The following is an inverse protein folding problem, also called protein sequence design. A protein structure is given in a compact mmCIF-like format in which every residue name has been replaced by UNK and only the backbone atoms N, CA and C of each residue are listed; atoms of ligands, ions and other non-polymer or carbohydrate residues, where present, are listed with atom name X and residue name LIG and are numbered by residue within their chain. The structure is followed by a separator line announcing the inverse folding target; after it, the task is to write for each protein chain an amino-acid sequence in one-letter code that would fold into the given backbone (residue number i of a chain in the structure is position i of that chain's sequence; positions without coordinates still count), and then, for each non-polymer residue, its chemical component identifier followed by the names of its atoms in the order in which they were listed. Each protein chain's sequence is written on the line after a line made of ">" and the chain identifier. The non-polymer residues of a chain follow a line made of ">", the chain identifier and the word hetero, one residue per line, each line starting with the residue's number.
data_IF_831712719147
#
_entry.id   IF_831712719147
#
_cell.length_a   1.000
_cell.length_b   1.000
_cell.length_c   1.000
_cell.angle_alpha   90.00
_cell.angle_beta   90.00
_cell.angle_gamma   90.00
#
_symmetry.space_group_name_H-M   'P 1'
#
loop_
_entity.id
_entity.type
_entity.pdbx_description
1 polymer ?
#
# COMPACT_ATOMS: atom_id res chain seq x y z
N UNK A 1 -3.47 -1.26 24.23
CA UNK A 1 -4.89 -0.92 24.97
C UNK A 1 -5.93 -0.36 24.81
N UNK A 2 -7.45 -0.47 24.94
CA UNK A 2 -8.34 0.50 23.90
C UNK A 2 -8.03 2.18 24.06
N UNK A 3 -7.48 2.13 25.30
CA UNK A 3 -7.29 3.76 26.01
C UNK A 3 -5.87 4.42 25.59
N UNK A 4 -4.98 3.95 25.02
CA UNK A 4 -4.31 4.23 24.13
C UNK A 4 -4.23 4.33 22.58
N UNK A 5 -5.70 3.86 22.13
CA UNK A 5 -5.74 4.13 20.84
C UNK A 5 -6.73 5.08 20.81
N UNK A 6 -7.75 5.32 21.33
CA UNK A 6 -8.61 6.19 22.12
C UNK A 6 -8.48 7.73 21.56
N UNK A 7 -7.47 8.61 22.04
CA UNK A 7 -5.95 9.89 21.71
C UNK A 7 -5.81 10.16 20.26
N UNK A 8 -6.00 8.27 19.37
CA UNK A 8 -5.13 8.75 18.22
C UNK A 8 -6.30 8.70 17.10
N UNK A 9 -7.58 8.24 17.30
CA UNK A 9 -8.61 8.02 16.52
C UNK A 9 -9.88 9.04 16.67
N UNK A 10 -9.95 9.22 18.29
CA UNK A 10 -11.30 10.42 18.42
C UNK A 10 -11.30 11.75 18.84
N UNK A 11 -11.61 12.56 17.45
CA UNK A 11 -11.84 13.86 17.27
C UNK A 11 -12.37 14.64 18.18
N UNK A 12 -12.10 15.21 19.23
CA UNK A 12 -13.22 15.90 20.52
C UNK A 12 -14.15 17.23 20.22
N UNK A 13 -13.64 17.87 19.19
CA UNK A 13 -14.36 18.59 18.26
C UNK A 13 -15.61 18.11 17.41
N UNK A 14 -15.27 16.75 16.91
CA UNK A 14 -16.70 16.28 16.27
C UNK A 14 -17.21 15.13 16.81
N UNK A 15 -16.76 14.75 18.07
CA UNK A 15 -17.03 13.47 18.73
C UNK A 15 -17.43 12.48 18.21
N UNK A 16 -16.01 12.18 17.95
CA UNK A 16 -16.27 10.53 16.94
C UNK A 16 -14.88 10.71 16.11
N UNK A 17 -14.68 9.75 15.59
CA UNK A 17 -13.66 9.16 14.90
C UNK A 17 -13.86 9.59 12.95
N UNK A 18 -13.06 10.60 12.07
CA UNK A 18 -13.27 10.02 11.07
C UNK A 18 -12.20 8.73 10.40
N UNK A 19 -13.03 8.64 8.62
CA UNK A 19 -12.20 7.52 8.34
C UNK A 19 -11.21 7.10 8.38
N UNK A 20 -10.37 8.38 7.58
CA UNK A 20 -8.60 8.51 7.88
C UNK A 20 -7.74 8.49 8.40
N UNK A 21 -8.61 8.85 10.12
CA UNK A 21 -7.58 8.52 11.42
C UNK A 21 -7.88 7.01 11.22
N UNK A 22 -9.00 6.32 11.24
CA UNK A 22 -9.20 4.96 11.75
C UNK A 22 -8.54 4.03 10.20
N UNK A 23 -7.80 4.86 9.19
CA UNK A 23 -6.99 4.21 8.19
C UNK A 23 -5.37 4.21 8.56
N UNK A 24 -5.07 5.65 9.22
CA UNK A 24 -4.11 6.28 9.69
C UNK A 24 -2.79 5.13 10.92
N UNK A 25 -4.23 4.62 11.81
CA UNK A 25 -4.14 4.49 12.91
C UNK A 25 -3.31 3.12 13.08
N UNK A 26 -3.73 2.27 12.44
CA UNK A 26 -2.98 1.06 12.43
C UNK A 26 -1.87 0.95 12.16
N UNK A 27 -1.33 1.46 10.62
CA UNK A 27 0.10 1.69 10.27
C UNK A 27 1.03 2.01 11.77
N UNK A 28 0.59 2.93 12.41
CA UNK A 28 1.80 2.86 13.52
C UNK A 28 2.25 1.31 14.46
N UNK A 29 1.18 0.68 13.95
CA UNK A 29 1.09 -0.53 14.58
C UNK A 29 1.26 -1.75 13.94
N UNK A 30 2.36 -1.47 12.84
CA UNK A 30 2.45 -2.63 12.16
C UNK A 30 1.29 -3.24 11.33
N UNK A 31 0.49 -2.11 10.91
CA UNK A 31 -0.59 -3.28 9.70
C UNK A 31 -1.26 -2.12 8.85
N UNK A 32 -1.15 -3.05 7.79
CA UNK A 32 -2.24 -2.57 6.45
C UNK A 32 -3.42 -2.62 6.31
N UNK A 33 -3.72 -1.50 6.92
CA UNK A 33 -5.31 -1.13 6.74
C UNK A 33 -5.81 -1.00 5.18
N UNK A 34 -6.65 -2.05 4.83
CA UNK A 34 -6.94 -2.42 3.62
C UNK A 34 -8.92 -1.95 3.41
N UNK A 35 -9.00 -1.02 2.38
CA UNK A 35 -10.58 -0.47 2.50
C UNK A 35 -11.42 -1.98 1.33
N UNK A 36 -12.12 -2.53 2.03
CA UNK A 36 -12.94 -3.49 1.45
C UNK A 36 -13.56 -2.92 -0.18
N UNK A 37 -14.00 -3.70 -0.42
CA UNK A 37 -14.85 -3.33 -1.55
C UNK A 37 -16.46 -3.19 -1.21
N UNK A 38 -17.73 -2.25 -1.11
CA UNK A 38 -18.29 -1.85 -1.02
C UNK A 38 -19.77 -2.74 -0.48
N UNK A 39 -19.46 -4.11 -0.82
CA UNK A 39 -20.09 -5.39 -1.51
C UNK A 39 -20.14 -6.05 0.30
N UNK A 40 -21.23 -6.65 0.64
CA UNK A 40 -21.54 -7.77 1.71
C UNK A 40 -20.54 -8.89 1.45
N UNK A 41 -19.95 -9.62 0.14
CA UNK A 41 -19.39 -10.99 -0.32
C UNK A 41 -17.90 -10.41 0.58
N UNK A 42 -17.65 -9.38 0.44
CA UNK A 42 -16.25 -8.98 1.21
C UNK A 42 -15.75 -9.26 2.50
N UNK A 43 -16.99 -8.51 2.73
CA UNK A 43 -17.15 -9.26 4.24
C UNK A 43 -17.25 -10.49 4.92
N UNK A 44 -18.07 -10.82 3.91
CA UNK A 44 -18.07 -12.36 4.26
C UNK A 44 -16.96 -13.21 3.76
N UNK A 45 -16.44 -12.92 2.74
CA UNK A 45 -14.65 -14.01 2.56
C UNK A 45 -13.34 -12.95 3.97
N UNK A 46 -13.74 -12.47 3.93
CA UNK A 46 -12.92 -11.61 5.19
C UNK A 46 -13.02 -12.34 6.70
N UNK A 47 -14.69 -12.73 6.37
CA UNK A 47 -14.95 -13.66 7.76
C UNK A 47 -14.25 -14.91 7.96
N UNK A 48 -15.14 -15.50 6.52
CA UNK A 48 -14.48 -16.94 6.55
C UNK A 48 -12.85 -17.24 6.05
N UNK A 49 -11.82 -15.99 6.02
CA UNK A 49 -10.58 -16.04 6.61
C UNK A 49 -10.51 -15.42 7.60
N UNK A 50 -10.95 -15.78 8.50
CA UNK A 50 -10.78 -15.64 10.16
C UNK A 50 -10.62 -13.87 10.30
N UNK A 51 -10.95 -12.99 9.27
CA UNK A 51 -10.42 -11.83 9.71
C UNK A 51 -11.80 -10.71 10.38
N UNK A 52 -11.61 -10.09 11.34
CA UNK A 52 -12.39 -9.13 11.68
C UNK A 52 -12.88 -8.43 11.04
N UNK A 53 -13.45 -7.55 10.31
CA UNK A 53 -14.19 -6.25 9.69
C UNK A 53 -14.63 -5.29 10.27
N UNK A 54 -13.88 -4.13 10.02
CA UNK A 54 -14.63 -2.59 10.99
C UNK A 54 -15.18 -1.96 9.85
N UNK A 55 -16.46 -2.04 10.47
CA UNK A 55 -17.49 -0.95 9.13
C UNK A 55 -17.65 -0.05 10.19
N UNK A 56 -18.30 1.40 9.36
CA UNK A 56 -19.47 2.33 9.65
C UNK A 56 -20.37 2.11 9.60
N UNK A 57 -21.38 2.43 10.56
CA UNK A 57 -22.83 2.62 9.98
C UNK A 57 -23.27 3.75 10.57
N UNK A 58 -24.36 4.05 9.88
CA UNK A 58 -25.16 5.42 10.50
C UNK A 58 -26.41 4.45 10.80
N UNK A 59 -26.74 4.86 12.25
CA UNK A 59 -27.98 4.50 12.85
C UNK A 59 -29.57 5.96 12.84
N UNK A 60 -28.66 6.85 12.06
CA UNK A 60 -29.86 8.28 11.93
C UNK A 60 -30.38 8.49 10.80
N UNK A 61 -30.63 9.62 10.38
CA UNK A 61 -31.45 10.04 9.26
C UNK A 61 -30.53 10.60 8.49
N UNK A 62 -30.66 11.83 7.38
CA UNK A 62 -29.65 12.40 6.82
C UNK A 62 -30.07 13.59 7.31
N UNK A 63 -30.09 14.15 7.58
CA UNK A 63 -30.39 15.56 8.45
C UNK A 63 -30.07 15.26 9.85
N UNK A 64 -30.20 14.03 10.74
CA UNK A 64 -29.56 14.05 11.95
C UNK A 64 -28.15 12.41 12.16
N UNK A 65 -27.49 12.53 11.35
CA UNK A 65 -26.74 11.01 11.13
C UNK A 65 -26.22 10.69 12.47
N UNK A 66 -26.09 9.42 13.11
CA UNK A 66 -25.79 8.80 14.14
C UNK A 66 -24.78 7.69 13.51
N UNK A 67 -23.77 8.31 13.84
CA UNK A 67 -22.65 7.51 13.09
C UNK A 67 -21.70 6.51 14.27
N UNK A 68 -21.36 5.42 13.58
CA UNK A 68 -21.08 4.93 14.58
C UNK A 68 -20.05 3.79 14.44
N UNK A 69 -18.76 3.15 14.93
CA UNK A 69 -17.75 2.47 14.43
C UNK A 69 -18.32 0.81 14.97
N UNK A 70 -18.35 0.06 14.32
CA UNK A 70 -18.68 -1.93 14.86
C UNK A 70 -17.72 -2.71 13.85
N UNK A 71 -17.22 -3.97 14.59
CA UNK A 71 -16.32 -4.59 14.25
C UNK A 71 -17.12 -5.96 14.41
N UNK A 72 -17.71 -6.17 12.64
CA UNK A 72 -18.67 -7.83 12.63
C UNK A 72 -16.93 -8.90 12.62
N UNK A 73 -17.56 -9.71 13.65
CA UNK A 73 -16.64 -11.06 13.99
C UNK A 73 -17.65 -12.13 13.24
N UNK A 74 -18.93 -12.50 12.85
CA UNK A 74 -19.39 -13.02 11.64
C UNK A 74 -20.93 -13.61 11.81
N UNK A 75 -21.18 -14.16 10.82
CA UNK A 75 -22.55 -14.20 10.19
C UNK A 75 -23.01 -15.24 10.55
N UNK A 76 -24.24 -15.47 10.70
CA UNK A 76 -25.44 -16.84 10.71
C UNK A 76 -26.16 -16.85 9.82
N UNK A 77 -25.83 -17.64 8.76
CA UNK A 77 -26.58 -17.46 7.18
C UNK A 77 -27.94 -18.56 7.93
N UNK A 78 -27.94 -19.05 8.79
CA UNK A 78 -29.12 -20.12 9.04
C UNK A 78 -30.10 -19.10 9.85
N UNK A 79 -29.86 -18.02 10.45
CA UNK A 79 -30.59 -17.13 11.07
C UNK A 79 -30.59 -15.99 10.41
N UNK A 80 -29.94 -15.62 9.28
CA UNK A 80 -30.01 -14.30 8.40
C UNK A 80 -29.20 -13.66 9.74
N UNK A 81 -28.45 -13.54 10.18
CA UNK A 81 -28.09 -12.70 11.59
C UNK A 81 -26.55 -12.28 11.23
N UNK A 82 -26.41 -11.12 11.91
CA UNK A 82 -24.42 -10.62 11.87
C UNK A 82 -23.84 -10.46 12.88
N UNK A 83 -23.35 -10.79 13.54
CA UNK A 83 -22.48 -10.92 14.86
C UNK A 83 -21.69 -9.97 14.97
N UNK A 84 -21.94 -8.49 15.66
CA UNK A 84 -21.05 -7.46 15.64
C UNK A 84 -20.26 -7.16 16.85
N UNK A 85 -19.31 -6.79 17.55
CA UNK A 85 -18.03 -6.17 18.42
C UNK A 85 -18.91 -4.28 18.52
N UNK A 86 -19.65 -4.13 19.41
CA UNK A 86 -19.98 -2.62 19.26
C UNK A 86 -20.00 -2.14 20.54
N UNK A 87 -19.45 -0.93 20.34
CA UNK A 87 -18.98 -0.01 21.96
C UNK A 87 -18.61 -1.45 23.08
N UNK A 88 -19.09 -0.95 24.42
CA UNK A 88 -19.28 -2.19 25.38
C UNK A 88 -19.47 -3.58 25.11
N UNK A 89 -20.53 -3.34 23.90
CA UNK A 89 -20.78 -4.44 23.46
C UNK A 89 -20.19 -5.88 23.27
N UNK A 90 -19.45 -6.39 23.76
CA UNK A 90 -19.13 -7.96 23.20
C UNK A 90 -19.29 -8.54 22.02
N UNK A 91 -21.10 -8.70 21.90
CA UNK A 91 -21.50 -9.72 21.59
C UNK A 91 -23.18 -8.83 21.01
N UNK A 92 -23.36 -7.86 20.09
CA UNK A 92 -24.42 -7.52 19.36
C UNK A 92 -24.70 -8.25 18.38
N UNK A 93 -25.86 -8.90 18.14
CA UNK A 93 -26.34 -9.43 17.18
C UNK A 93 -27.80 -9.05 16.35
N UNK A 94 -27.58 -8.19 15.53
CA UNK A 94 -28.30 -8.02 14.27
C UNK A 94 -28.95 -9.05 13.03
N UNK A 95 -30.35 -8.92 12.73
CA UNK A 95 -30.68 -9.05 11.57
C UNK A 95 -29.53 -8.30 10.18
N UNK A 96 -30.12 -9.37 8.93
CA UNK A 96 -29.34 -8.79 8.04
C UNK A 96 -29.77 -7.66 7.41
N UNK A 97 -30.72 -7.97 7.48
CA UNK A 97 -31.69 -6.74 7.23
C UNK A 97 -31.38 -5.33 7.50
N UNK A 98 -31.16 -5.57 8.88
CA UNK A 98 -30.91 -3.99 9.89
C UNK A 98 -29.37 -3.80 10.01
N UNK A 99 -28.51 -4.70 10.22
CA UNK A 99 -26.98 -4.60 9.30
C UNK A 99 -26.66 -3.93 8.27
N UNK A 100 -27.43 -4.03 7.20
CA UNK A 100 -27.44 -3.84 5.51
C UNK A 100 -27.73 -2.29 5.36
N UNK A 101 -29.14 -2.02 6.40
CA UNK A 101 -29.66 -0.56 6.08
C UNK A 101 -28.80 0.65 6.79
N UNK A 102 -28.08 0.36 8.07
CA UNK A 102 -27.23 0.99 8.67
C UNK A 102 -25.80 1.27 8.24
N UNK A 103 -25.39 -0.05 7.38
CA UNK A 103 -24.45 -0.02 6.78
C UNK A 103 -24.61 0.93 5.49
N UNK A 104 -25.45 0.74 4.51
CA UNK A 104 -25.64 1.26 3.76
C UNK A 104 -26.04 2.92 3.80
N UNK A 105 -26.54 2.98 4.71
CA UNK A 105 -26.80 4.80 5.78
C UNK A 105 -25.00 5.61 5.75
N UNK A 106 -24.41 4.67 6.09
CA UNK A 106 -23.24 4.36 6.45
C UNK A 106 -21.75 4.85 5.22
N UNK A 107 -22.64 5.05 3.86
CA UNK A 107 -21.56 4.76 2.74
C UNK A 107 -21.12 3.40 2.04
N UNK A 108 -21.59 2.07 2.82
CA UNK A 108 -21.28 0.80 2.57
C UNK A 108 -19.49 0.68 3.22
N UNK A 109 -18.80 1.55 3.99
CA UNK A 109 -17.44 1.86 4.31
C UNK A 109 -16.92 0.53 4.97
N UNK A 110 -16.11 -0.32 4.61
CA UNK A 110 -15.38 -1.37 5.83
C UNK A 110 -14.19 -1.12 5.33
N UNK A 111 -13.36 -1.77 6.36
CA UNK A 111 -12.08 -1.79 6.22
C UNK A 111 -11.41 -3.16 7.08
N UNK A 112 -10.49 -4.12 6.60
CA UNK A 112 -9.76 -4.96 7.74
C UNK A 112 -8.72 -4.35 7.63
N UNK A 113 -7.51 -5.40 8.48
CA UNK A 113 -6.65 -5.00 8.99
C UNK A 113 -5.67 -6.31 8.63
N UNK A 114 -4.31 -6.32 7.59
CA UNK A 114 -3.98 -7.23 7.27
C UNK A 114 -2.66 -6.92 7.98
N UNK A 115 -1.76 -8.28 8.53
CA UNK A 115 0.08 -8.12 8.95
C UNK A 115 0.68 -7.94 7.44
N UNK A 116 1.54 -7.80 7.46
CA UNK A 116 2.61 -7.25 6.50
C UNK A 116 2.85 -9.13 6.07
N UNK A 117 2.91 -9.18 4.14
CA UNK A 117 2.60 -10.26 3.73
C UNK A 117 1.08 -11.06 3.50
N UNK A 118 0.32 -10.53 4.28
CA UNK A 118 -0.97 -11.37 3.68
C UNK A 118 -2.12 -10.09 2.95
N UNK A 119 -2.74 -10.80 2.08
CA UNK A 119 -3.19 -9.74 1.03
C UNK A 119 -5.15 -9.99 1.12
N UNK A 120 -6.14 -9.09 1.58
CA UNK A 120 -7.67 -9.40 1.57
C UNK A 120 -8.05 -10.51 0.74
N UNK A 121 -8.91 -11.40 0.99
CA UNK A 121 -9.50 -12.63 0.35
C UNK A 121 -10.00 -12.25 -0.88
N UNK A 122 -10.58 -10.63 -0.92
CA UNK A 122 -11.48 -9.98 -2.05
C UNK A 122 -10.16 -8.78 -2.47
N UNK A 123 -9.23 -9.15 -2.34
CA UNK A 123 -8.33 -7.78 -2.88
C UNK A 123 -8.41 -7.63 -4.34
N UNK A 124 -8.21 -6.14 -4.93
CA UNK A 124 -8.06 -5.27 -5.89
C UNK A 124 -6.66 -4.86 -5.82
N UNK A 125 -5.53 -5.49 -7.00
CA UNK A 125 -4.57 -4.88 -7.17
C UNK A 125 -4.33 -3.14 -6.69
N UNK A 126 -5.11 -2.26 -7.43
CA UNK A 126 -5.34 -1.01 -6.69
C UNK A 126 -5.46 0.29 -5.78
N UNK A 127 -6.31 -0.73 -4.96
CA UNK A 127 -6.84 -0.81 -3.23
C UNK A 127 -5.55 -1.02 -2.95
N UNK A 128 -5.30 -2.36 -2.93
CA UNK A 128 -3.85 -3.45 -1.93
C UNK A 128 -2.74 -2.14 -2.30
N UNK A 129 -2.28 -1.61 -3.68
CA UNK A 129 -1.11 -0.97 -3.79
C UNK A 129 -1.22 0.28 -3.22
N UNK A 130 -2.53 0.71 -3.52
CA UNK A 130 -2.71 2.25 -2.24
C UNK A 130 -2.55 2.46 -1.18
N UNK A 131 -3.14 1.10 -0.45
CA UNK A 131 -2.78 0.76 0.72
C UNK A 131 -1.24 0.43 1.28
N UNK A 132 -0.42 0.13 0.25
CA UNK A 132 0.69 -0.31 0.92
C UNK A 132 1.60 0.86 0.50
N UNK A 133 1.12 1.88 -0.49
CA UNK A 133 2.01 3.23 -0.30
C UNK A 133 2.32 4.05 0.90
N UNK A 134 0.87 3.85 1.32
CA UNK A 134 0.34 4.34 2.60
C UNK A 134 0.72 3.60 3.54
N UNK A 135 1.25 2.85 3.93
CA UNK A 135 2.07 2.03 4.79
C UNK A 135 3.28 2.31 4.68
N UNK A 136 4.10 1.97 3.44
CA UNK A 136 5.48 2.41 3.30
C UNK A 136 5.76 3.56 3.84
N UNK A 137 5.10 5.15 3.95
CA UNK A 137 5.39 6.25 4.59
C UNK A 137 5.79 5.79 5.98
N UNK A 138 5.37 4.71 6.59
CA UNK A 138 5.32 4.77 8.37
C UNK A 138 6.10 3.62 8.92
N UNK A 139 6.44 2.77 7.77
CA UNK A 139 6.67 1.64 8.05
C UNK A 139 8.44 1.51 8.30
N UNK A 140 9.12 0.47 8.48
CA UNK A 140 10.39 -0.37 8.08
C UNK A 140 10.58 -0.83 7.16
N UNK A 141 11.94 -0.71 6.56
CA UNK A 141 12.05 -1.42 5.12
C UNK A 141 11.64 -2.96 5.15
N UNK A 142 11.93 -3.90 6.17
CA UNK A 142 11.47 -4.80 6.39
C UNK A 142 10.20 -5.22 6.47
N UNK A 143 9.59 -4.67 6.92
CA UNK A 143 7.90 -5.06 7.04
C UNK A 143 7.28 -3.94 5.71
N UNK A 144 7.93 -3.16 4.66
CA UNK A 144 7.59 -2.53 3.90
C UNK A 144 7.81 -3.45 2.39
N UNK A 145 8.90 -4.55 2.89
CA UNK A 145 9.42 -5.30 1.72
C UNK A 145 8.07 -6.90 1.69
N UNK A 146 7.99 -7.17 3.00
CA UNK A 146 6.66 -8.12 3.06
C UNK A 146 5.41 -7.77 2.26
N UNK A 147 5.11 -6.46 2.88
CA UNK A 147 3.66 -5.93 2.18
C UNK A 147 3.85 -6.25 0.56
N UNK A 148 5.12 -5.57 -0.48
CA UNK A 148 5.28 -5.66 -1.87
C UNK A 148 5.43 -6.87 -2.13
N UNK A 149 6.03 -7.95 -1.59
CA UNK A 149 6.61 -9.51 -1.74
C UNK A 149 5.01 -9.81 -1.90
N UNK A 150 4.03 -10.00 -1.16
CA UNK A 150 2.84 -10.37 -1.67
C UNK A 150 2.31 -9.49 -2.51
N UNK A 151 2.12 -8.59 -2.84
CA UNK A 151 1.49 -7.77 -4.02
C UNK A 151 2.29 -8.32 -5.30
N UNK A 152 3.62 -8.88 -5.56
CA UNK A 152 4.55 -9.06 -6.81
C UNK A 152 3.66 -10.26 -6.80
N UNK A 153 3.65 -11.70 -5.34
CA UNK A 153 3.30 -12.83 -5.81
C UNK A 153 1.98 -12.75 -6.16
N UNK A 154 0.79 -12.06 -5.91
CA UNK A 154 -0.54 -12.03 -6.72
C UNK A 154 -0.66 -11.48 -7.85
N UNK A 155 -0.27 -10.49 -7.84
CA UNK A 155 -0.10 -9.33 -9.02
C UNK A 155 1.19 -9.18 -9.97
N UNK A 156 1.64 -10.46 -10.35
CA UNK A 156 2.97 -9.85 -10.91
C UNK A 156 3.47 -9.03 -12.44
N UNK A 157 1.86 -9.01 -13.10
CA UNK A 157 1.62 -7.78 -14.26
C UNK A 157 1.43 -6.44 -13.30
N UNK A 158 1.71 -6.05 -11.72
CA UNK A 158 1.16 -4.82 -11.42
C UNK A 158 3.31 -3.90 -11.56
N UNK A 159 3.41 -2.98 -12.14
CA UNK A 159 4.86 -2.87 -12.20
C UNK A 159 4.92 -1.51 -10.58
N UNK A 160 3.90 -1.26 -10.13
CA UNK A 160 3.88 -0.71 -8.90
C UNK A 160 4.26 -1.66 -7.88
N UNK A 161 3.67 -2.77 -7.88
CA UNK A 161 4.34 -4.00 -6.74
C UNK A 161 5.82 -3.81 -6.99
N UNK A 162 6.25 -4.48 -7.88
CA UNK A 162 8.17 -4.42 -8.22
C UNK A 162 8.51 -2.96 -8.18
N UNK A 163 8.07 -2.24 -8.47
CA UNK A 163 8.80 -0.82 -7.82
C UNK A 163 8.58 -0.14 -6.73
N UNK A 164 7.76 -0.87 -5.64
CA UNK A 164 7.43 -0.68 -4.22
C UNK A 164 8.57 -1.44 -3.08
N UNK A 165 8.65 -3.00 -4.05
CA UNK A 165 9.38 -4.14 -3.57
C UNK A 165 10.84 -3.61 -3.50
N UNK A 166 11.32 -2.95 -4.56
CA UNK A 166 12.73 -2.17 -5.13
C UNK A 166 12.64 -1.39 -4.43
N UNK A 167 11.66 -0.13 -3.85
CA UNK A 167 12.50 0.89 -3.46
C UNK A 167 11.84 0.32 -1.55
N UNK A 168 11.85 -0.52 -1.03
CA UNK A 168 12.11 -1.06 0.27
C UNK A 168 13.18 -1.92 0.26
N UNK A 169 13.72 -2.49 -0.63
CA UNK A 169 15.15 -3.13 -1.12
C UNK A 169 16.23 -1.89 -1.18
N UNK A 170 15.97 -1.07 -1.42
CA UNK A 170 16.96 0.07 -1.85
C UNK A 170 17.29 0.65 -0.66
N UNK A 171 16.11 0.98 0.25
CA UNK A 171 15.88 1.40 1.80
C UNK A 171 16.52 0.92 2.41
N UNK A 172 16.93 -0.48 2.86
CA UNK A 172 17.73 -1.62 2.93
C UNK A 172 18.92 -1.99 3.03
N UNK A 173 19.04 -1.06 1.91
CA UNK A 173 20.87 -1.48 1.25
C UNK A 173 21.53 -2.59 0.33
N UNK A 174 19.75 -2.85 0.27
CA UNK A 174 19.90 -4.22 -1.25
C UNK A 174 19.47 -3.54 -2.15
N UNK A 175 21.02 -3.29 -2.73
CA UNK A 175 20.67 -1.99 -4.03
C UNK A 175 21.19 -3.08 -4.88
N UNK A 176 21.70 -4.55 -5.33
CA UNK A 176 21.08 -5.43 -6.43
C UNK A 176 19.53 -5.97 -6.09
N UNK A 177 19.32 -6.14 -4.92
CA UNK A 177 18.17 -6.68 -4.96
C UNK A 177 17.12 -5.64 -5.69
N UNK A 178 17.41 -4.46 -5.17
CA UNK A 178 16.17 -3.33 -6.01
C UNK A 178 16.39 -2.66 -7.49
N UNK A 179 17.66 -3.48 -8.04
CA UNK A 179 17.95 -2.82 -9.15
C UNK A 179 17.00 -4.18 -10.07
N UNK A 180 17.63 -5.59 -9.41
CA UNK A 180 16.37 -6.19 -9.96
C UNK A 180 14.94 -6.06 -9.96
N UNK A 181 14.41 -5.68 -8.84
CA UNK A 181 13.20 -5.30 -9.10
C UNK A 181 12.37 -4.00 -10.06
N UNK A 182 13.68 -3.00 -10.25
CA UNK A 182 13.60 -1.91 -11.16
C UNK A 182 13.56 -2.79 -12.69
N UNK A 183 14.32 -3.45 -12.97
CA UNK A 183 14.31 -4.10 -14.00
C UNK A 183 13.02 -4.73 -14.33
N UNK A 184 12.33 -5.46 -13.32
CA UNK A 184 11.25 -6.34 -13.07
C UNK A 184 9.92 -5.24 -13.18
N UNK A 185 10.13 -4.33 -12.77
CA UNK A 185 8.96 -2.97 -13.38
C UNK A 185 9.28 -2.98 -14.99
N UNK A 186 10.04 -2.59 -15.53
CA UNK A 186 10.48 -2.08 -16.50
C UNK A 186 10.47 -3.70 -17.65
N UNK A 187 10.08 -4.56 -17.51
CA UNK A 187 9.53 -6.17 -18.33
C UNK A 187 8.31 -5.60 -18.03
N UNK A 188 7.70 -5.36 -17.40
CA UNK A 188 5.91 -5.63 -17.23
C UNK A 188 5.84 -3.77 -18.14
N UNK A 189 6.39 -2.75 -17.81
CA UNK A 189 5.86 -1.81 -18.13
C UNK A 189 7.54 -0.51 -18.64
N UNK A 190 7.63 -1.21 -19.92
CA UNK A 190 8.77 -0.81 -20.40
C UNK A 190 9.04 0.83 -20.41
N UNK A 191 7.89 1.82 -20.28
CA UNK A 191 7.93 3.36 -20.45
C UNK A 191 7.95 3.96 -19.13
N UNK A 192 7.69 2.88 -18.10
CA UNK A 192 7.73 3.59 -16.92
C UNK A 192 8.75 4.69 -16.31
N UNK A 193 8.83 5.65 -16.43
CA UNK A 193 10.18 6.42 -16.39
C UNK A 193 10.09 6.22 -14.42
N UNK A 194 9.40 6.09 -13.73
CA UNK A 194 9.96 6.03 -11.94
C UNK A 194 10.51 5.00 -11.93
N UNK A 195 9.87 3.66 -12.57
CA UNK A 195 11.16 2.27 -12.37
C UNK A 195 12.28 2.80 -13.04
N UNK A 196 12.52 3.42 -14.37
CA UNK A 196 13.76 3.76 -14.68
C UNK A 196 14.68 4.29 -14.24
N UNK A 197 14.03 5.22 -13.59
CA UNK A 197 14.62 6.78 -12.32
C UNK A 197 15.15 5.65 -11.74
N UNK A 198 15.02 5.13 -10.76
CA UNK A 198 14.75 4.53 -9.71
C UNK A 198 15.82 3.30 -9.98
N UNK A 199 15.96 2.80 -11.04
CA UNK A 199 17.08 1.59 -11.54
C UNK A 199 18.26 2.35 -12.12
N UNK A 200 18.46 3.76 -12.34
CA UNK A 200 19.87 4.44 -12.59
C UNK A 200 20.07 4.90 -11.26
N UNK A 201 18.91 5.36 -10.64
CA UNK A 201 19.91 5.30 -9.16
C UNK A 201 20.29 4.11 -8.29
N UNK A 202 20.02 2.87 -8.52
CA UNK A 202 20.49 1.94 -8.09
C UNK A 202 21.48 1.52 -8.41
N UNK A 203 21.77 1.64 -10.43
CA UNK A 203 22.50 1.22 -10.58
C UNK A 203 24.12 2.34 -10.07
N UNK A 204 23.52 3.46 -10.21
CA UNK A 204 24.76 4.53 -9.63
C UNK A 204 25.21 4.44 -8.64
N UNK A 205 24.98 3.95 -7.55
CA UNK A 205 24.80 3.58 -6.20
C UNK A 205 25.46 2.20 -5.93
N UNK A 206 25.31 1.58 -6.88
CA UNK A 206 26.24 0.26 -7.11
C UNK A 206 27.69 0.29 -7.91
N UNK A 207 28.06 1.76 -8.51
CA UNK A 207 29.25 2.34 -8.69
C UNK A 207 29.43 1.73 -10.39
N UNK A 208 28.14 1.55 -11.05
CA UNK A 208 27.42 1.37 -12.48
C UNK A 208 27.46 2.81 -13.41
N UNK A 209 27.80 3.65 -13.03
CA UNK A 209 27.49 5.08 -13.59
C UNK A 209 27.49 5.02 -15.22
N UNK A 210 27.51 3.95 -16.00
CA UNK A 210 27.98 4.09 -17.52
C UNK A 210 26.43 3.49 -17.60
N UNK A 211 25.69 2.29 -16.76
CA UNK A 211 24.64 1.36 -16.98
C UNK A 211 23.61 2.67 -16.70
N UNK A 212 23.55 3.01 -15.42
CA UNK A 212 22.38 4.49 -15.11
C UNK A 212 22.26 5.23 -16.26
N UNK A 213 23.47 5.47 -16.95
CA UNK A 213 23.60 6.78 -17.91
C UNK A 213 22.63 6.04 -18.99
N UNK A 214 22.71 4.53 -19.31
CA UNK A 214 22.22 4.22 -20.33
C UNK A 214 20.96 3.92 -20.19
N UNK A 215 20.20 3.80 -19.23
CA UNK A 215 19.08 3.77 -18.63
C UNK A 215 18.25 5.13 -18.87
N UNK A 216 18.52 6.30 -18.10
CA UNK A 216 18.49 7.47 -18.45
C UNK A 216 18.44 8.13 -20.02
N UNK A 217 19.39 7.82 -20.61
CA UNK A 217 18.81 8.01 -22.02
C UNK A 217 17.73 7.34 -22.71
N UNK A 218 17.10 6.45 -22.05
CA UNK A 218 15.92 5.82 -22.62
C UNK A 218 14.67 6.52 -22.45
N UNK A 219 14.43 7.40 -21.43
CA UNK A 219 13.57 8.77 -20.86
C UNK A 219 13.50 9.57 -22.16
N UNK A 220 12.29 9.88 -22.34
CA UNK A 220 11.87 11.14 -23.36
C UNK A 220 11.66 12.10 -22.34
N UNK A 221 12.53 13.22 -22.12
CA UNK A 221 11.92 14.50 -21.36
C UNK A 221 11.21 15.14 -21.93
N UNK A 222 10.80 14.91 -23.07
CA UNK A 222 9.67 16.13 -24.00
C UNK A 222 8.47 16.01 -23.26
N UNK A 223 7.82 14.65 -23.05
CA UNK A 223 6.29 14.57 -22.30
C UNK A 223 6.63 15.10 -20.74
N UNK A 224 7.75 14.68 -20.33
CA UNK A 224 7.86 15.02 -18.41
C UNK A 224 7.37 16.11 -18.18
N UNK A 225 6.47 16.03 -16.84
CA UNK A 225 5.84 17.49 -16.12
C UNK A 225 6.43 17.28 -14.93
N UNK A 226 6.62 18.33 -14.44
CA UNK A 226 7.14 18.44 -12.67
C UNK A 226 5.52 17.87 -11.97
N UNK A 227 6.65 17.10 -10.86
CA UNK A 227 7.42 17.32 -9.64
C UNK A 227 8.63 16.13 -10.94
N UNK A 228 7.84 15.27 -11.69
CA UNK A 228 8.61 13.67 -12.08
C UNK A 228 9.84 14.59 -12.87
N UNK A 229 10.01 15.21 -13.62
CA UNK A 229 11.21 15.95 -14.34
C UNK A 229 11.80 16.51 -14.03
N UNK A 230 11.82 17.39 -12.66
CA UNK A 230 13.01 17.98 -11.87
C UNK A 230 13.37 16.86 -11.25
N UNK A 231 12.93 15.76 -10.69
CA UNK A 231 13.81 14.45 -10.08
C UNK A 231 14.83 13.89 -10.90
N UNK A 232 13.76 13.75 -12.46
CA UNK A 232 14.77 13.11 -13.68
C UNK A 232 16.00 13.44 -13.57
N UNK A 233 15.58 15.14 -13.91
CA UNK A 233 16.97 15.85 -14.18
C UNK A 233 18.07 15.59 -13.06
N UNK A 234 17.68 15.66 -11.75
CA UNK A 234 18.49 15.72 -10.66
C UNK A 234 19.32 14.36 -10.81
N UNK A 235 18.54 13.09 -10.73
CA UNK A 235 19.08 11.83 -10.94
C UNK A 235 20.31 11.77 -11.81
N UNK A 236 19.85 12.54 -13.33
CA UNK A 236 20.85 12.72 -14.70
C UNK A 236 22.60 13.70 -14.08
N UNK A 237 22.14 14.84 -13.91
CA UNK A 237 23.07 15.45 -13.41
C UNK A 237 24.43 14.55 -12.42
N UNK A 238 24.11 14.09 -11.56
CA UNK A 238 24.53 12.70 -10.63
C UNK A 238 25.10 11.92 -11.47
N UNK A 239 24.53 11.27 -12.24
CA UNK A 239 24.72 10.36 -13.60
C UNK A 239 26.36 10.83 -13.95
N UNK A 240 26.06 12.18 -14.78
CA UNK A 240 26.44 12.56 -15.55
C UNK A 240 28.06 12.85 -14.91
N UNK A 241 27.90 13.57 -14.00
CA UNK A 241 28.71 14.09 -13.06
C UNK A 241 29.85 12.45 -12.83
N UNK A 242 29.43 11.27 -12.55
CA UNK A 242 30.09 10.12 -11.94
C UNK A 242 30.88 9.40 -13.30
N UNK A 243 30.30 9.83 -14.35
CA UNK A 243 30.45 9.22 -15.60
C UNK A 243 31.76 9.80 -15.48
N UNK A 244 31.97 11.25 -16.12
CA UNK A 244 32.78 12.23 -16.32
C UNK A 244 34.54 12.19 -14.88
N UNK A 245 34.44 11.90 -14.01
CA UNK A 245 34.91 11.35 -12.70
C UNK A 245 35.58 9.91 -13.40
N UNK A 246 34.93 8.86 -13.97
CA UNK A 246 35.34 7.93 -13.97
C UNK A 246 35.93 7.42 -15.49
N UNK A 247 36.92 8.82 -16.16
CA UNK A 247 37.57 8.92 -17.40
C UNK A 247 38.43 7.31 -18.09
N UNK A 248 38.20 6.24 -17.00
CA UNK A 248 39.05 5.21 -17.46
C UNK A 248 37.80 4.27 -17.07
N UNK A 249 37.77 3.24 -18.31
CA UNK A 249 36.95 2.13 -18.54
C UNK A 249 37.21 1.09 -17.49
N UNK A 250 37.04 1.19 -16.75
CA UNK A 250 37.05 0.25 -15.30
C UNK A 250 35.26 -0.09 -14.77
N UNK A 251 34.75 -0.85 -16.02
CA UNK A 251 33.59 -1.43 -15.94
C UNK A 251 34.02 -2.57 -14.72
N UNK A 252 33.50 -1.99 -13.80
CA UNK A 252 34.01 -2.85 -12.37
C UNK A 252 33.03 -4.76 -12.49
N UNK A 253 33.29 -5.07 -11.90
CA UNK A 253 33.49 -7.13 -11.93
C UNK A 253 31.67 -6.95 -11.00
N UNK A 254 31.50 -5.80 -10.33
CA UNK A 254 29.96 -6.03 -10.09
C UNK A 254 28.70 -5.24 -10.87
N UNK A 255 28.93 -4.79 -12.17
CA UNK A 255 28.22 -4.31 -13.05
C UNK A 255 27.61 -5.88 -13.82
N UNK A 256 28.48 -6.91 -14.37
CA UNK A 256 27.83 -7.77 -14.81
C UNK A 256 27.55 -8.70 -14.36
N UNK A 257 25.79 -9.15 -14.13
CA UNK A 257 25.30 -10.16 -13.74
C UNK A 257 23.59 -9.28 -12.79
N UNK A 258 23.83 -8.31 -13.27
CA UNK A 258 22.66 -7.41 -12.60
C UNK A 258 21.46 -7.04 -14.33
N UNK A 259 20.86 -8.61 -14.81
CA UNK A 259 20.10 -8.84 -15.83
C UNK A 259 19.90 -7.49 -16.29
N UNK A 260 20.13 -7.69 -17.66
CA UNK A 260 19.66 -7.40 -18.85
C UNK A 260 17.80 -7.10 -18.83
#
# INVERSE_FOLDING_TARGET
>A
MPDELVPLVYIPARRGSLQVEMQAVPRKYQRLAYALSPNLDAILAELNAGRPVLVLHNYGVPFFPRWHYAVVVGFDAANDTVVLRSGVTRRQVLSAKNFMRAWDNGGRWAMVLLRPGETAATANPTRYLEAAAAFERVADAAQTRKVFDAAVERWPNEPVAWIGRGTAGYRAGDLKAAAQDYSAALRVDPNNVGARNNLAQALLDLGCPARAQAELTRIDFTILKSPLKEIVLDTRQHVDSKVAETAAPTDLVGCSGLAE
#
